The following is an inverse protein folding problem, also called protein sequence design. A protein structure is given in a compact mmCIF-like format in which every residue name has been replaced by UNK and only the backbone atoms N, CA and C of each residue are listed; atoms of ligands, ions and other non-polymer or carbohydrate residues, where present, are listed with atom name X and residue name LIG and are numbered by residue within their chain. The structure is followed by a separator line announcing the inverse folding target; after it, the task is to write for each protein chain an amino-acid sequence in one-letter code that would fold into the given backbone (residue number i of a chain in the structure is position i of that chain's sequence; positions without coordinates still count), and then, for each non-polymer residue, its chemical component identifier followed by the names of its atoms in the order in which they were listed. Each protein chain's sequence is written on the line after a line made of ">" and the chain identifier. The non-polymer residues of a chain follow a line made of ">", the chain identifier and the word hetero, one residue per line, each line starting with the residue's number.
data_IF_213229869185
#
_entry.id   IF_213229869185
#
_cell.length_a   1.000
_cell.length_b   1.000
_cell.length_c   1.000
_cell.angle_alpha   90.00
_cell.angle_beta   90.00
_cell.angle_gamma   90.00
#
_symmetry.space_group_name_H-M   'P 1'
#
loop_
_entity.id
_entity.type
_entity.pdbx_description
1 polymer ?
#
# COMPACT_ATOMS: atom_id res chain seq x y z
N UNK A 1 -23.11 9.13 34.08
CA UNK A 1 -22.09 8.07 34.13
C UNK A 1 -21.43 8.98 34.90
N UNK A 2 -21.08 7.69 35.94
CA UNK A 2 -19.69 8.26 36.99
C UNK A 2 -18.46 8.93 35.90
N UNK A 3 -17.85 9.52 35.96
CA UNK A 3 -16.10 9.43 35.91
C UNK A 3 -14.97 8.86 36.38
N UNK A 4 -15.74 7.98 37.30
CA UNK A 4 -15.12 6.97 38.11
C UNK A 4 -14.52 5.80 37.86
N UNK A 5 -15.54 4.94 36.95
CA UNK A 5 -15.66 4.12 35.71
C UNK A 5 -14.49 3.93 34.66
N UNK A 6 -13.80 4.90 34.59
CA UNK A 6 -12.84 5.37 33.26
C UNK A 6 -11.32 4.97 33.69
N UNK A 7 -11.43 4.59 34.81
CA UNK A 7 -9.73 4.65 35.24
C UNK A 7 -9.19 3.63 34.74
N UNK A 8 -9.44 2.22 33.91
CA UNK A 8 -9.22 1.41 33.63
C UNK A 8 -8.11 1.90 32.08
N UNK A 9 -9.27 2.66 31.75
CA UNK A 9 -8.55 3.13 30.11
C UNK A 9 -7.41 4.37 30.44
N UNK A 10 -6.98 4.36 31.08
CA UNK A 10 -5.92 5.28 31.57
C UNK A 10 -4.32 4.93 30.72
N UNK A 11 -4.00 4.08 31.20
CA UNK A 11 -2.97 2.97 30.62
C UNK A 11 -3.39 2.88 29.00
N UNK A 12 -4.10 2.39 28.63
CA UNK A 12 -4.51 2.23 26.92
C UNK A 12 -3.91 3.56 26.14
N UNK A 13 -5.05 5.05 26.54
CA UNK A 13 -4.96 5.56 26.43
C UNK A 13 -3.32 6.92 25.96
N UNK A 14 -2.36 6.43 26.95
CA UNK A 14 -1.41 6.77 26.91
C UNK A 14 -0.66 6.08 25.91
N UNK A 15 -0.86 4.69 25.60
CA UNK A 15 0.06 4.11 24.68
C UNK A 15 -0.56 4.01 23.60
N UNK A 16 -1.85 4.66 23.42
CA UNK A 16 -2.68 4.93 22.00
C UNK A 16 -1.97 6.75 21.80
N UNK A 17 -1.96 7.50 22.35
CA UNK A 17 -1.48 8.46 22.38
C UNK A 17 0.33 8.91 21.82
N UNK A 18 1.26 7.95 22.89
CA UNK A 18 2.38 7.50 22.37
C UNK A 18 2.31 7.11 20.52
N UNK A 19 1.45 6.06 20.31
CA UNK A 19 1.61 5.65 18.86
C UNK A 19 0.51 6.59 17.82
N UNK A 20 0.03 7.52 18.42
CA UNK A 20 -0.43 8.32 17.58
C UNK A 20 0.69 9.31 17.03
N UNK A 21 1.39 9.97 18.24
CA UNK A 21 2.64 10.74 18.04
C UNK A 21 3.87 9.92 17.18
N UNK A 22 3.67 8.68 17.40
CA UNK A 22 4.55 8.21 16.29
C UNK A 22 4.23 8.00 15.21
N UNK A 23 3.03 7.86 14.71
CA UNK A 23 2.20 8.29 13.36
C UNK A 23 2.22 9.41 12.70
N UNK A 24 3.15 10.54 13.77
CA UNK A 24 3.23 12.05 13.39
C UNK A 24 1.98 12.80 13.36
N UNK A 25 0.83 12.54 14.09
CA UNK A 25 0.03 13.04 14.77
C UNK A 25 0.04 14.49 16.32
N UNK A 26 -0.26 15.17 16.12
CA UNK A 26 0.24 16.32 17.55
C UNK A 26 -1.55 15.94 17.98
N UNK A 27 -1.32 15.05 19.14
CA UNK A 27 -2.48 15.40 20.26
C UNK A 27 -2.04 15.39 20.99
N UNK A 28 -3.60 16.49 21.65
CA UNK A 28 -3.25 16.62 23.30
C UNK A 28 -3.44 16.07 24.11
N UNK A 29 -4.81 15.75 25.19
CA UNK A 29 -4.69 14.89 26.45
C UNK A 29 -6.60 14.42 25.45
N UNK A 30 -6.02 13.06 25.29
CA UNK A 30 -7.13 11.86 24.94
C UNK A 30 -7.98 11.50 26.12
N UNK A 31 -9.13 11.79 25.78
CA UNK A 31 -10.30 11.40 27.06
C UNK A 31 -11.34 10.31 25.97
N UNK A 32 -11.98 9.42 27.46
CA UNK A 32 -13.46 9.28 26.28
C UNK A 32 -14.38 9.78 26.81
N UNK A 33 -15.08 10.44 26.01
CA UNK A 33 -16.43 10.81 26.82
C UNK A 33 -17.60 10.51 26.25
N UNK A 34 -19.15 10.58 26.67
CA UNK A 34 -20.17 10.43 26.04
C UNK A 34 -20.24 11.41 25.02
N UNK A 35 -20.58 10.82 23.89
CA UNK A 35 -20.77 11.17 22.81
C UNK A 35 -22.23 11.34 22.41
N UNK A 36 -23.37 12.17 22.88
CA UNK A 36 -24.52 12.86 22.36
C UNK A 36 -24.40 12.85 21.03
N UNK A 37 -24.56 12.21 19.99
CA UNK A 37 -24.97 12.57 18.77
C UNK A 37 -26.84 12.88 18.85
N UNK A 38 -27.12 13.82 17.58
CA UNK A 38 -28.22 14.75 17.56
C UNK A 38 -29.28 13.47 17.30
N UNK A 39 -28.69 12.49 16.97
CA UNK A 39 -29.96 11.55 16.36
C UNK A 39 -30.19 10.22 17.54
N UNK A 40 -31.78 10.61 18.88
CA UNK A 40 -31.67 10.06 19.48
C UNK A 40 -31.62 8.24 20.18
N UNK A 41 -32.06 7.69 18.30
CA UNK A 41 -32.23 6.59 18.22
C UNK A 41 -31.01 5.84 18.13
N UNK A 42 -29.62 6.42 18.22
CA UNK A 42 -28.38 5.39 18.29
C UNK A 42 -27.54 5.19 19.39
N UNK A 43 -28.54 5.58 20.47
CA UNK A 43 -27.63 5.62 22.10
C UNK A 43 -26.32 6.31 21.88
N UNK A 44 -26.01 6.60 23.24
CA UNK A 44 -25.26 6.85 24.22
C UNK A 44 -24.17 6.15 23.53
N UNK A 45 -22.78 6.56 22.93
CA UNK A 45 -21.82 6.03 22.51
C UNK A 45 -20.37 6.51 23.35
N UNK A 46 -19.89 5.72 23.41
CA UNK A 46 -18.19 6.39 24.20
C UNK A 46 -17.68 6.44 22.84
N UNK A 47 -17.01 8.05 22.73
CA UNK A 47 -16.03 8.33 21.54
C UNK A 47 -14.43 9.12 22.28
N UNK A 48 -13.66 9.00 21.49
CA UNK A 48 -12.64 9.36 21.82
C UNK A 48 -12.42 11.02 21.72
N UNK A 49 -12.45 11.66 22.74
CA UNK A 49 -11.51 13.16 22.03
C UNK A 49 -10.71 13.32 22.82
N UNK A 50 -9.80 14.45 21.72
CA UNK A 50 -8.49 15.44 22.35
C UNK A 50 -9.18 16.61 22.60
N UNK A 51 -8.77 16.45 24.16
CA UNK A 51 -8.96 17.45 24.61
C UNK A 51 -10.60 17.49 24.93
N UNK A 52 -11.51 19.19 24.04
CA UNK A 52 -12.45 19.15 24.40
C UNK A 52 -13.55 18.90 22.61
N UNK A 53 -12.56 18.49 21.94
CA UNK A 53 -12.90 18.45 20.15
C UNK A 53 -13.27 16.50 20.05
N UNK A 54 -14.29 15.93 19.84
CA UNK A 54 -14.61 14.63 19.25
C UNK A 54 -13.70 14.70 18.23
N UNK A 55 -13.37 13.47 17.73
CA UNK A 55 -12.00 13.07 16.99
C UNK A 55 -13.01 13.16 15.66
N UNK A 56 -13.73 12.54 15.96
CA UNK A 56 -14.95 12.43 14.89
C UNK A 56 -14.90 13.70 13.74
N UNK A 57 -14.49 14.98 14.81
CA UNK A 57 -14.62 16.15 13.99
C UNK A 57 -13.72 16.77 12.93
N UNK A 58 -12.13 16.00 13.52
CA UNK A 58 -11.03 16.05 12.74
C UNK A 58 -10.91 16.15 11.75
N UNK A 59 -9.67 16.53 11.07
CA UNK A 59 -9.97 16.15 9.41
C UNK A 59 -9.99 14.62 9.03
N UNK A 60 -9.65 14.41 7.53
CA UNK A 60 -10.37 13.16 7.29
C UNK A 60 -8.66 12.36 7.51
N UNK A 61 -7.51 12.63 7.14
CA UNK A 61 -5.94 12.48 7.55
C UNK A 61 -5.93 12.44 8.96
N UNK A 62 -6.11 12.86 9.86
CA UNK A 62 -6.07 12.64 11.81
C UNK A 62 -6.50 11.16 12.02
N UNK A 63 -7.88 11.54 11.60
CA UNK A 63 -9.38 10.37 12.10
C UNK A 63 -8.38 8.86 11.16
N UNK A 64 -8.16 9.46 9.84
CA UNK A 64 -7.39 7.99 9.53
C UNK A 64 -6.38 7.31 10.58
N UNK A 65 -5.16 8.41 10.43
CA UNK A 65 -4.04 7.95 11.48
C UNK A 65 -4.44 7.68 13.03
N UNK A 66 -4.99 8.00 13.11
CA UNK A 66 -6.10 7.60 14.72
C UNK A 66 -6.60 6.32 14.60
N UNK A 67 -7.39 6.28 13.49
CA UNK A 67 -7.59 4.80 13.36
C UNK A 67 -6.56 3.54 13.48
N UNK A 68 -5.62 3.93 12.76
CA UNK A 68 -4.85 3.09 12.40
C UNK A 68 -3.40 3.13 13.80
N UNK A 69 -3.68 4.43 14.28
CA UNK A 69 -3.03 3.75 15.80
C UNK A 69 -3.61 3.27 16.74
N UNK A 70 -4.55 3.31 16.83
CA UNK A 70 -5.88 1.63 17.76
C UNK A 70 -5.36 0.50 17.41
N UNK A 71 -5.68 0.25 15.95
CA UNK A 71 -5.24 -0.85 15.46
C UNK A 71 -3.56 -1.65 15.61
N UNK A 72 -2.49 -0.33 15.11
CA UNK A 72 -1.50 -0.67 15.73
C UNK A 72 -1.09 -0.73 17.13
N UNK A 73 -1.49 -0.11 18.02
CA UNK A 73 -1.64 -0.26 19.86
C UNK A 73 -2.12 -1.97 20.04
N UNK A 74 -2.78 -2.37 19.16
CA UNK A 74 -3.48 -3.45 19.87
C UNK A 74 -2.93 -4.78 19.15
N UNK A 75 -1.89 -4.59 17.54
CA UNK A 75 -0.74 -5.40 17.09
C UNK A 75 0.55 -5.60 18.00
N UNK A 76 0.49 -4.33 18.59
CA UNK A 76 2.24 -4.20 19.76
C UNK A 76 1.84 -5.17 20.88
N UNK A 77 0.98 -5.52 20.96
CA UNK A 77 0.24 -6.37 22.08
C UNK A 77 0.39 -7.81 21.84
N UNK A 78 1.01 -7.98 20.41
CA UNK A 78 0.32 -9.61 19.78
C UNK A 78 -0.79 -9.35 19.15
N UNK A 79 -1.40 -8.47 18.89
CA UNK A 79 -2.44 -8.86 18.08
C UNK A 79 -2.19 -8.79 16.55
N UNK A 80 -3.34 -8.58 15.39
CA UNK A 80 -3.57 -8.20 14.14
C UNK A 80 -3.90 -7.57 14.35
N UNK A 81 -3.54 -6.52 13.03
CA UNK A 81 -3.81 -5.26 12.32
C UNK A 81 -4.22 -5.17 11.08
N UNK A 82 -5.30 -5.42 10.78
CA UNK A 82 -6.01 -5.32 9.63
C UNK A 82 -6.38 -3.83 8.84
N UNK A 83 -5.25 -3.39 7.95
CA UNK A 83 -5.46 -2.09 7.18
C UNK A 83 -5.63 -1.93 5.43
N UNK A 84 -6.46 -1.61 5.19
CA UNK A 84 -7.43 -1.57 4.09
C UNK A 84 -7.00 -0.09 3.57
N UNK A 85 -6.71 -0.25 2.05
CA UNK A 85 -6.19 0.97 1.36
C UNK A 85 -5.70 2.09 2.25
N UNK A 86 -4.38 1.69 2.82
CA UNK A 86 -3.61 2.58 4.18
C UNK A 86 -3.08 4.65 3.56
N UNK A 87 -3.40 3.88 1.81
CA UNK A 87 -3.15 5.61 1.67
C UNK A 87 -4.37 6.61 1.27
N UNK A 88 -5.49 5.63 1.60
CA UNK A 88 -6.53 6.76 1.91
C UNK A 88 -7.07 7.72 3.11
N UNK A 89 -6.81 8.82 2.36
CA UNK A 89 -6.52 10.12 3.01
C UNK A 89 -5.38 10.95 3.43
N UNK A 90 -4.32 10.17 3.35
CA UNK A 90 -2.87 10.78 3.61
C UNK A 90 -2.10 11.37 2.29
N UNK A 91 -0.99 11.79 2.54
CA UNK A 91 0.02 12.85 2.02
C UNK A 91 0.81 11.16 1.11
N UNK A 92 1.31 11.25 0.48
CA UNK A 92 2.93 10.01 -0.32
C UNK A 92 3.60 10.26 1.24
N UNK A 93 4.09 11.42 1.59
CA UNK A 93 5.27 11.16 2.38
C UNK A 93 4.96 10.62 3.68
N UNK A 94 3.53 10.89 4.42
CA UNK A 94 3.07 10.08 5.48
C UNK A 94 3.08 8.43 5.25
N UNK A 95 2.42 8.13 3.70
CA UNK A 95 2.15 6.55 3.47
C UNK A 95 3.40 5.76 3.74
N UNK A 96 4.63 6.71 3.04
CA UNK A 96 6.35 6.20 3.18
C UNK A 96 6.50 5.91 4.55
N UNK A 97 6.18 7.20 5.93
CA UNK A 97 6.36 7.05 6.85
C UNK A 97 6.04 5.92 7.96
N UNK A 98 4.60 5.60 7.75
CA UNK A 98 3.90 4.70 7.96
C UNK A 98 4.31 2.93 7.63
N UNK A 99 4.62 2.88 6.52
CA UNK A 99 5.22 1.43 5.99
C UNK A 99 6.26 1.53 6.34
N UNK A 100 7.44 2.51 6.72
CA UNK A 100 8.39 2.06 7.58
C UNK A 100 8.40 1.76 9.19
N UNK A 101 7.23 2.43 9.71
CA UNK A 101 7.12 2.46 10.97
C UNK A 101 6.50 1.01 11.24
N UNK A 102 5.74 0.33 10.23
CA UNK A 102 5.04 -0.94 10.22
C UNK A 102 6.10 -1.99 10.46
N UNK A 103 7.35 -2.00 9.32
CA UNK A 103 8.69 -2.65 9.74
C UNK A 103 9.28 -3.39 10.98
N UNK A 104 8.81 -1.87 11.93
CA UNK A 104 9.59 -2.31 13.49
C UNK A 104 8.64 -2.82 14.44
N UNK A 105 7.32 -3.23 13.77
CA UNK A 105 6.62 -4.14 14.85
C UNK A 105 7.05 -5.89 15.13
N UNK A 106 7.48 -6.46 16.33
CA UNK A 106 8.08 -7.39 16.25
C UNK A 106 7.01 -8.17 16.83
N UNK A 107 6.27 -8.00 17.26
CA UNK A 107 5.30 -8.96 18.41
C UNK A 107 3.69 -9.19 17.69
N UNK A 108 3.44 -8.55 16.84
CA UNK A 108 2.06 -9.03 16.03
C UNK A 108 2.55 -8.85 14.85
N UNK A 109 1.04 -8.74 14.06
CA UNK A 109 1.29 -9.12 12.44
C UNK A 109 0.35 -7.91 11.83
N UNK A 110 0.64 -7.27 10.85
CA UNK A 110 -0.23 -6.13 9.74
C UNK A 110 -0.48 -6.42 8.79
N UNK A 111 -1.34 -6.81 8.57
CA UNK A 111 -2.03 -6.59 6.75
C UNK A 111 -2.40 -5.56 6.14
N UNK A 112 -1.81 -5.01 5.00
CA UNK A 112 -2.29 -3.77 4.73
C UNK A 112 -2.76 -4.46 2.80
N UNK A 113 -3.62 -3.73 2.55
CA UNK A 113 -4.09 -3.61 1.19
C UNK A 113 -3.46 -2.02 0.80
N UNK A 114 -3.30 -1.68 -0.68
CA UNK A 114 -2.71 -1.05 -1.10
C UNK A 114 -2.77 -0.93 -2.28
N UNK A 115 -3.18 0.88 -3.39
CA UNK A 115 -2.70 0.95 -4.51
C UNK A 115 -1.73 1.85 -5.08
N UNK A 116 -0.65 2.00 -3.77
CA UNK A 116 0.09 3.08 -3.60
C UNK A 116 1.41 3.07 -4.01
N UNK A 117 2.22 2.86 -5.30
CA UNK A 117 3.21 2.86 -5.23
C UNK A 117 4.50 3.02 -4.73
N UNK A 118 4.75 3.70 -3.33
CA UNK A 118 4.77 4.65 -2.29
C UNK A 118 5.35 3.01 -1.08
N UNK A 119 3.94 2.36 -1.52
CA UNK A 119 4.00 1.29 -0.56
C UNK A 119 5.03 -0.33 -0.82
N UNK A 120 4.89 -0.11 -2.24
CA UNK A 120 5.48 -1.10 -3.10
C UNK A 120 7.05 -0.78 -3.10
N UNK A 121 7.15 0.23 -2.94
CA UNK A 121 8.55 0.94 -3.08
C UNK A 121 9.58 0.55 -1.48
N UNK A 122 8.96 1.16 -0.43
CA UNK A 122 9.05 0.53 1.09
C UNK A 122 8.82 -0.44 1.40
N UNK A 123 8.46 -1.52 0.84
CA UNK A 123 8.43 -3.12 1.36
C UNK A 123 9.58 -3.48 0.69
N UNK A 124 9.18 -4.58 1.52
CA UNK A 124 10.32 -6.13 0.48
C UNK A 124 10.11 -6.85 -0.20
N UNK A 125 10.15 -7.48 -1.32
CA UNK A 125 9.48 -8.46 -2.50
C UNK A 125 8.80 -9.07 -1.08
N UNK A 126 9.89 -9.89 0.00
CA UNK A 126 9.26 -11.21 0.41
C UNK A 126 8.38 -10.46 1.52
N UNK A 127 7.17 -9.42 1.59
CA UNK A 127 6.65 -8.72 2.58
C UNK A 127 5.57 -8.65 1.07
N UNK A 128 5.51 -8.50 -0.13
CA UNK A 128 4.70 -8.24 -1.04
C UNK A 128 3.88 -9.77 -1.54
N UNK A 129 2.22 -9.38 -1.61
CA UNK A 129 1.87 -10.68 -2.10
C UNK A 129 1.07 -9.91 -2.94
N UNK A 130 0.63 -10.72 -4.25
CA UNK A 130 -0.69 -10.41 -5.38
C UNK A 130 -1.54 -11.30 -5.13
N UNK A 131 -2.30 -10.79 -4.87
CA UNK A 131 -4.14 -11.40 -4.85
C UNK A 131 -4.56 -11.08 -6.21
N UNK A 132 -4.51 -12.54 -7.05
CA UNK A 132 -5.69 -12.68 -7.89
C UNK A 132 -6.80 -12.53 -7.97
N UNK A 133 -7.70 -11.36 -8.88
CA UNK A 133 -8.89 -11.66 -8.58
C UNK A 133 -9.88 -12.76 -9.36
N UNK A 134 -8.71 -12.89 -10.27
CA UNK A 134 -10.03 -14.24 -11.34
C UNK A 134 -9.71 -15.44 -10.37
N UNK A 135 -8.50 -16.22 -9.76
CA UNK A 135 -8.25 -17.13 -8.62
C UNK A 135 -8.62 -16.95 -7.53
N UNK A 136 -8.73 -15.85 -7.33
CA UNK A 136 -8.96 -15.64 -5.47
C UNK A 136 -7.50 -16.27 -4.93
N UNK A 137 -6.45 -16.17 -5.95
CA UNK A 137 -4.85 -17.18 -4.99
C UNK A 137 -4.10 -15.84 -4.71
N UNK A 138 -3.93 -16.04 -3.80
CA UNK A 138 -2.64 -15.14 -2.74
C UNK A 138 -1.17 -15.89 -3.15
N UNK A 139 -0.39 -15.11 -4.42
CA UNK A 139 1.11 -15.18 -4.63
C UNK A 139 2.18 -14.55 -4.08
N UNK A 140 2.71 -15.03 -3.05
CA UNK A 140 3.96 -14.19 -2.65
C UNK A 140 5.12 -14.06 -4.17
N UNK A 141 5.62 -12.35 -3.76
CA UNK A 141 6.32 -11.98 -5.00
C UNK A 141 7.68 -12.74 -4.33
N UNK A 142 8.55 -13.16 -5.07
CA UNK A 142 10.03 -13.82 -4.83
C UNK A 142 10.61 -12.56 -5.12
N UNK A 143 11.79 -12.88 -4.02
CA UNK A 143 12.85 -11.62 -4.15
C UNK A 143 13.76 -11.37 -5.30
N UNK A 144 13.96 -12.31 -6.22
CA UNK A 144 14.15 -11.37 -7.29
C UNK A 144 13.87 -10.64 -8.38
N UNK A 145 12.62 -10.28 -7.87
CA UNK A 145 11.59 -9.33 -8.20
C UNK A 145 11.98 -7.86 -7.55
N UNK A 146 13.05 -8.06 -6.68
CA UNK A 146 13.26 -6.50 -5.50
C UNK A 146 13.49 -5.92 -6.55
N UNK A 147 14.31 -5.74 -7.63
CA UNK A 147 14.66 -4.44 -8.46
C UNK A 147 13.83 -4.60 -9.34
N UNK A 148 12.89 -5.10 -9.47
CA UNK A 148 11.86 -4.93 -10.42
C UNK A 148 11.02 -3.97 -9.75
N UNK A 149 10.40 -4.17 -8.70
CA UNK A 149 9.94 -3.78 -7.54
C UNK A 149 10.26 -1.97 -7.19
N UNK A 150 11.85 -2.14 -6.97
CA UNK A 150 12.25 -0.51 -6.69
C UNK A 150 12.49 0.16 -8.33
N UNK A 151 12.64 -0.14 -9.52
CA UNK A 151 12.72 0.74 -11.03
C UNK A 151 11.42 0.57 -11.57
N UNK A 152 10.36 -0.25 -11.16
CA UNK A 152 9.50 -0.17 -12.25
C UNK A 152 7.80 -0.98 -10.73
N UNK A 153 7.75 -0.25 -9.67
CA UNK A 153 6.62 -0.23 -8.76
C UNK A 153 5.50 -0.10 -9.59
N UNK A 154 5.02 0.64 -10.74
CA UNK A 154 4.12 0.18 -11.42
C UNK A 154 3.35 -1.01 -12.06
N UNK A 155 4.38 -1.86 -12.27
CA UNK A 155 4.34 -3.33 -12.51
C UNK A 155 3.43 -4.15 -11.82
N UNK A 156 3.25 -3.89 -10.54
CA UNK A 156 2.85 -4.63 -9.76
C UNK A 156 0.65 -4.35 -9.45
N UNK A 157 0.87 -3.38 -10.32
CA UNK A 157 -0.98 -2.57 -10.59
C UNK A 157 -0.99 -2.67 -11.98
N UNK A 158 -0.51 -3.66 -12.93
CA UNK A 158 -0.90 -4.13 -14.12
C UNK A 158 -1.51 -4.75 -14.23
N UNK A 159 -2.55 -5.55 -15.02
CA UNK A 159 -2.97 -6.24 -15.55
C UNK A 159 -2.63 -7.13 -16.41
N UNK A 160 -1.85 -6.38 -17.62
CA UNK A 160 -0.67 -6.78 -18.89
C UNK A 160 0.48 -6.21 -18.76
N UNK A 161 1.47 -6.96 -18.68
CA UNK A 161 2.50 -6.64 -18.73
C UNK A 161 3.55 -6.53 -19.94
N UNK A 162 4.42 -5.60 -20.25
CA UNK A 162 5.36 -5.90 -21.97
C UNK A 162 6.37 -5.44 -21.04
N UNK A 163 7.62 -6.60 -21.21
CA UNK A 163 8.52 -6.64 -20.59
C UNK A 163 9.88 -6.27 -21.60
N UNK A 164 9.94 -4.90 -21.36
CA UNK A 164 11.60 -5.10 -22.53
C UNK A 164 12.77 -5.09 -21.91
N UNK A 165 13.82 -5.07 -22.56
CA UNK A 165 15.41 -5.22 -22.24
C UNK A 165 15.80 -3.90 -21.77
N UNK A 166 15.56 -2.70 -22.17
CA UNK A 166 16.03 -1.96 -21.86
C UNK A 166 15.11 -0.49 -22.21
N UNK A 167 15.97 1.05 -22.22
CA UNK A 167 15.78 2.35 -21.96
C UNK A 167 15.27 2.51 -23.43
N UNK A 168 16.12 1.79 -24.44
CA UNK A 168 15.81 2.12 -25.88
C UNK A 168 14.13 1.39 -26.66
N UNK A 169 14.14 0.36 -26.24
CA UNK A 169 12.55 -0.13 -26.24
C UNK A 169 11.34 0.55 -25.28
N UNK A 170 11.94 0.36 -24.07
CA UNK A 170 11.26 1.15 -23.06
C UNK A 170 10.68 2.60 -23.69
N UNK A 171 11.35 3.12 -24.43
CA UNK A 171 11.25 4.83 -25.43
C UNK A 171 10.48 4.48 -26.55
N UNK A 172 10.82 3.45 -26.98
CA UNK A 172 9.83 3.03 -28.07
C UNK A 172 8.66 2.74 -27.71
N UNK A 173 8.10 1.95 -26.49
CA UNK A 173 6.96 1.38 -26.46
C UNK A 173 6.26 2.51 -25.59
N UNK A 174 6.87 4.01 -25.28
CA UNK A 174 6.25 4.81 -24.52
C UNK A 174 5.69 5.85 -25.97
N UNK A 175 6.64 6.20 -26.93
CA UNK A 175 6.29 6.84 -27.95
C UNK A 175 4.85 6.06 -28.63
N UNK A 176 5.27 4.79 -29.02
CA UNK A 176 4.18 3.85 -29.82
C UNK A 176 2.64 4.45 -28.79
N UNK A 177 2.60 4.45 -27.95
CA UNK A 177 1.49 4.51 -26.87
C UNK A 177 0.49 6.07 -26.87
N UNK A 178 2.23 7.00 -26.77
CA UNK A 178 1.37 7.74 -27.27
C UNK A 178 0.79 8.34 -28.89
N UNK A 179 1.07 7.61 -29.34
CA UNK A 179 0.69 7.61 -31.34
C UNK A 179 -0.42 6.79 -30.91
N UNK A 180 -0.98 5.93 -30.37
CA UNK A 180 -2.05 4.41 -30.33
C UNK A 180 -3.41 5.56 -29.93
N UNK A 181 -3.18 6.64 -28.63
CA UNK A 181 -3.88 6.96 -28.19
C UNK A 181 -4.29 8.44 -29.10
N UNK A 182 -3.42 9.11 -29.77
CA UNK A 182 -3.68 10.39 -30.02
C UNK A 182 -4.40 9.85 -32.05
N UNK A 183 -4.10 8.71 -32.17
CA UNK A 183 -4.70 8.15 -34.06
C UNK A 183 -5.70 7.15 -33.37
N UNK A 184 -6.00 6.53 -32.04
CA UNK A 184 -7.38 5.35 -32.23
C UNK A 184 -7.70 5.98 -31.35
N UNK A 185 -7.52 6.70 -30.29
CA UNK A 185 -7.97 6.76 -28.74
C UNK A 185 -7.58 5.25 -27.86
N UNK A 186 -7.00 5.27 -28.34
CA UNK A 186 -6.13 3.35 -27.75
C UNK A 186 -4.85 3.45 -27.15
N UNK A 187 -4.99 4.06 -25.65
CA UNK A 187 -3.03 3.58 -24.76
C UNK A 187 -3.11 2.52 -23.73
N UNK A 188 -2.17 2.36 -23.60
CA UNK A 188 -1.79 1.11 -22.72
C UNK A 188 -2.18 1.40 -21.47
N UNK A 189 -2.70 2.46 -20.83
CA UNK A 189 -3.20 2.67 -19.54
C UNK A 189 -4.79 2.41 -19.55
N UNK A 190 -5.62 2.33 -20.24
CA UNK A 190 -6.79 2.64 -20.46
C UNK A 190 -6.85 0.45 -20.68
N UNK A 191 -6.34 -0.06 -21.08
CA UNK A 191 -6.46 -1.72 -21.34
C UNK A 191 -5.52 -2.01 -20.47
N UNK A 192 -4.89 -1.25 -19.20
CA UNK A 192 -4.39 -1.65 -18.32
C UNK A 192 -3.02 -2.32 -18.20
N UNK A 193 -2.21 -2.24 -19.43
CA UNK A 193 -1.34 -2.65 -20.07
C UNK A 193 0.25 -1.68 -19.35
N UNK A 194 0.94 -2.29 -18.37
CA UNK A 194 2.46 -1.57 -17.71
C UNK A 194 3.57 -1.74 -18.98
N UNK A 195 4.49 -1.38 -19.03
CA UNK A 195 5.58 -1.16 -19.60
C UNK A 195 6.84 -1.52 -18.45
N UNK A 196 7.41 -2.46 -18.72
CA UNK A 196 8.44 -2.88 -17.67
C UNK A 196 9.68 -2.76 -17.84
N UNK A 197 10.85 -2.19 -17.91
CA UNK A 197 12.33 -1.79 -17.95
C UNK A 197 12.83 -3.01 -17.19
N UNK A 198 13.50 -4.09 -17.48
CA UNK A 198 14.34 -4.73 -17.14
C UNK A 198 15.71 -4.48 -16.81
N UNK A 199 16.20 -3.29 -17.62
CA UNK A 199 17.81 -3.09 -17.49
C UNK A 199 18.68 -3.95 -18.17
N UNK A 200 18.49 -4.95 -18.73
CA UNK A 200 19.20 -6.47 -19.77
C UNK A 200 18.56 -7.20 -19.78
N UNK A 201 19.09 -7.80 -20.95
CA UNK A 201 18.02 -8.91 -21.23
C UNK A 201 18.45 -10.43 -20.38
N UNK A 202 19.22 -10.52 -19.77
CA UNK A 202 19.21 -11.98 -18.72
C UNK A 202 18.16 -11.18 -17.54
N UNK A 203 17.72 -10.04 -17.16
CA UNK A 203 16.48 -9.90 -16.33
C UNK A 203 15.31 -9.85 -16.54
N UNK A 204 15.32 -9.34 -18.09
CA UNK A 204 13.81 -9.46 -18.81
C UNK A 204 13.48 -10.83 -18.75
N UNK A 205 13.88 -11.84 -19.36
CA UNK A 205 13.55 -12.96 -19.20
C UNK A 205 13.56 -13.39 -17.63
N UNK A 206 13.76 -13.64 -16.80
CA UNK A 206 13.69 -13.40 -15.30
C UNK A 206 12.53 -12.79 -14.73
N UNK A 207 12.73 -11.69 -15.37
CA UNK A 207 10.88 -10.95 -14.63
C UNK A 207 10.01 -11.58 -15.57
N UNK A 208 10.26 -11.66 -17.00
CA UNK A 208 8.86 -11.93 -17.73
C UNK A 208 8.40 -13.64 -16.87
N UNK A 209 9.23 -14.53 -16.32
CA UNK A 209 9.03 -15.60 -15.52
C UNK A 209 8.57 -15.63 -14.66
N UNK A 210 8.72 -15.18 -14.24
CA UNK A 210 8.63 -14.71 -12.49
C UNK A 210 7.27 -13.86 -12.28
N UNK A 211 6.90 -12.61 -12.64
CA UNK A 211 6.10 -11.82 -13.54
C UNK A 211 4.64 -12.75 -13.59
N UNK A 212 4.90 -14.28 -14.73
CA UNK A 212 3.88 -14.86 -15.46
C UNK A 212 3.60 -15.85 -14.05
N UNK A 213 4.38 -16.17 -13.10
CA UNK A 213 4.62 -16.88 -12.11
C UNK A 213 3.18 -16.41 -11.09
N UNK A 214 3.34 -15.16 -11.30
CA UNK A 214 2.46 -14.37 -10.09
C UNK A 214 0.80 -14.13 -10.66
N UNK A 215 0.70 -14.29 -12.12
CA UNK A 215 -0.28 -14.50 -12.61
C UNK A 215 -1.12 -13.35 -13.89
N UNK A 216 0.26 -13.03 -13.90
CA UNK A 216 -0.20 -11.65 -14.65
C UNK A 216 -0.22 -11.89 -16.05
N UNK A 217 -0.86 -11.46 -17.13
CA UNK A 217 -0.30 -11.94 -18.64
C UNK A 217 1.03 -10.58 -19.05
N UNK A 218 1.93 -11.75 -19.71
CA UNK A 218 3.59 -11.18 -20.20
C UNK A 218 3.44 -10.99 -21.19
N UNK A 219 3.62 -10.25 -22.00
CA UNK A 219 4.69 -10.56 -23.13
C UNK A 219 6.10 -9.72 -23.07
N UNK A 220 6.80 -10.28 -24.00
CA UNK A 220 8.59 -9.74 -23.89
C UNK A 220 8.83 -8.95 -25.57
N UNK A 221 9.47 -7.73 -25.26
CA UNK A 221 9.51 -7.14 -26.82
C UNK A 221 11.20 -6.84 -26.10
N UNK A 222 11.97 -7.09 -27.39
CA UNK A 222 13.41 -7.34 -27.06
C UNK A 222 13.85 -7.20 -28.77
N UNK A 223 15.43 -6.22 -29.28
CA UNK A 223 15.88 -6.46 -30.08
C UNK A 223 16.29 -7.64 -30.43
N UNK A 224 16.17 -8.07 -31.88
CA UNK A 224 16.66 -9.23 -32.59
C UNK A 224 18.46 -9.81 -32.28
N UNK A 225 18.77 -9.43 -31.38
CA UNK A 225 20.06 -9.87 -31.46
C UNK A 225 20.41 -10.93 -30.95
N UNK A 226 21.83 -11.60 -30.98
CA UNK A 226 22.13 -12.77 -30.24
C UNK A 226 22.01 -13.46 -29.13
N UNK A 227 21.43 -12.58 -28.19
CA UNK A 227 21.46 -13.03 -26.89
C UNK A 227 20.10 -13.34 -26.49
N UNK A 228 19.02 -12.66 -27.51
CA UNK A 228 17.43 -12.96 -27.67
C UNK A 228 17.38 -14.15 -28.69
N UNK A 229 18.46 -14.52 -29.34
CA UNK A 229 18.58 -15.73 -30.07
C UNK A 229 18.34 -17.20 -29.43
N UNK A 230 19.11 -16.85 -27.99
CA UNK A 230 19.57 -18.13 -27.01
C UNK A 230 18.60 -18.51 -26.22
N UNK A 231 17.65 -17.88 -26.00
CA UNK A 231 16.43 -17.64 -25.33
C UNK A 231 15.38 -18.36 -25.61
N UNK A 232 15.25 -18.75 -27.03
CA UNK A 232 14.38 -19.18 -27.75
C UNK A 232 14.42 -21.07 -27.79
#
# INVERSE_FOLDING_TARGET
>A
VDSHNLEPLGKPLSELKTMAEKLGLTVGTLTPQIDIKENPYTGNSIALHDENLPYRLHGKGSKRLMSIAIQMSMASQGGIALIDEIEQGLEPDRIVMLTRIFKEISKGQVFITTHSMNVVLEATATNLFILNSGTNELTHVEAELDNCRRSNPQTFFGKKLIVCEGKTEYGFLRELDMKLDTKYNANFSTNGVVVVNAGGGDKMYTYALKLKKLGYEVCVFADNDVSAQMAK
#
